data_IF_266784856528
#
_entry.id   IF_266784856528
#
_cell.length_a   1.000
_cell.length_b   1.000
_cell.length_c   1.000
_cell.angle_alpha   90.00
_cell.angle_beta   90.00
_cell.angle_gamma   90.00
#
_symmetry.space_group_name_H-M   'P 1'
#
loop_
_entity.id
_entity.type
_entity.pdbx_description
1 polymer ?
#
# COMPACT_ATOMS: atom_id res chain seq x y z
N UNK A 1 5.53 -3.45 24.83
CA UNK A 1 7.00 -4.89 25.00
C UNK A 1 5.60 -5.94 24.37
N UNK A 2 6.47 -7.10 23.77
CA UNK A 2 5.78 -7.76 22.94
C UNK A 2 7.01 -8.92 23.26
N UNK A 3 6.26 -10.05 22.84
CA UNK A 3 6.93 -11.49 22.87
C UNK A 3 7.37 -12.10 21.28
N UNK A 4 8.46 -12.89 21.11
CA UNK A 4 8.79 -13.48 19.95
C UNK A 4 7.61 -14.55 19.03
N UNK A 5 7.48 -14.53 17.84
CA UNK A 5 6.13 -14.58 17.19
C UNK A 5 5.05 -13.71 17.44
N UNK A 6 4.88 -13.34 18.17
CA UNK A 6 3.53 -12.61 18.37
C UNK A 6 3.15 -11.28 16.93
N UNK A 7 2.22 -11.37 16.92
CA UNK A 7 1.44 -10.82 16.41
C UNK A 7 0.89 -9.70 16.82
N UNK A 8 1.49 -8.35 16.77
CA UNK A 8 0.71 -7.23 17.44
C UNK A 8 0.24 -6.48 16.57
N UNK A 9 -0.89 -5.47 17.01
CA UNK A 9 -2.04 -4.62 16.59
C UNK A 9 -1.28 -3.27 16.37
N UNK A 10 -1.19 -2.74 15.73
CA UNK A 10 -0.96 -1.36 15.16
C UNK A 10 -1.86 -0.37 15.26
N UNK A 11 -2.22 0.54 15.98
CA UNK A 11 -3.84 1.50 15.13
C UNK A 11 -3.23 3.22 15.25
N UNK A 12 -3.66 3.59 14.01
CA UNK A 12 -3.88 5.13 13.93
C UNK A 12 -4.76 5.80 13.40
N UNK A 13 -4.42 6.81 13.98
CA UNK A 13 -5.70 8.06 13.40
C UNK A 13 -5.22 8.67 12.32
N UNK A 14 -5.11 8.60 10.67
CA UNK A 14 -4.92 8.99 9.74
C UNK A 14 -5.82 9.69 8.77
N UNK A 15 -6.13 11.14 8.63
CA UNK A 15 -6.94 11.77 7.73
C UNK A 15 -6.40 12.72 6.99
N UNK A 16 -7.06 13.19 6.55
CA UNK A 16 -6.29 14.52 5.73
C UNK A 16 -7.62 15.28 5.27
N UNK A 17 -7.34 16.67 4.35
CA UNK A 17 -8.77 17.19 3.29
C UNK A 17 -8.44 16.66 2.23
N UNK A 18 -9.79 16.60 1.69
CA UNK A 18 -9.78 16.56 0.26
C UNK A 18 -10.52 14.93 -0.02
N UNK A 19 -10.70 14.75 -1.07
CA UNK A 19 -11.03 13.45 -2.06
C UNK A 19 -10.20 12.69 -2.09
N UNK A 20 -9.33 12.55 -2.34
CA UNK A 20 -8.14 11.79 -2.63
C UNK A 20 -7.75 10.71 -1.37
N UNK A 21 -7.52 9.48 -2.26
CA UNK A 21 -7.36 7.89 -0.93
C UNK A 21 -5.71 8.50 -0.78
N UNK A 22 -5.87 7.98 0.64
CA UNK A 22 -5.06 8.00 1.28
C UNK A 22 -4.60 6.27 1.43
N UNK A 23 -3.03 6.39 1.75
CA UNK A 23 -2.70 4.73 2.04
C UNK A 23 -1.61 5.07 3.06
N UNK A 24 -2.04 4.03 3.49
CA UNK A 24 -1.00 4.13 4.82
C UNK A 24 0.20 2.54 5.36
N UNK A 25 0.96 2.48 5.75
CA UNK A 25 1.64 1.79 6.15
C UNK A 25 2.32 1.44 7.60
N UNK A 26 2.73 0.52 8.19
CA UNK A 26 3.80 -0.04 9.08
C UNK A 26 5.06 0.38 8.76
N UNK A 27 5.95 0.37 9.28
CA UNK A 27 7.21 0.07 8.34
C UNK A 27 7.97 -0.51 10.23
N UNK A 28 8.31 -1.73 9.99
CA UNK A 28 9.19 -2.07 11.07
C UNK A 28 10.59 -2.66 10.82
N UNK A 29 11.69 -1.59 12.00
CA UNK A 29 12.78 -2.10 11.79
C UNK A 29 12.78 -2.96 12.95
N UNK A 30 13.75 -4.43 12.35
CA UNK A 30 14.38 -5.36 13.31
C UNK A 30 15.45 -5.23 13.74
N UNK A 31 16.28 -5.92 15.42
CA UNK A 31 17.21 -5.59 15.35
C UNK A 31 18.43 -5.78 14.54
N UNK A 32 18.40 -5.98 13.47
CA UNK A 32 19.51 -6.38 12.09
C UNK A 32 19.71 -5.00 11.26
N UNK A 33 19.09 -3.88 11.51
CA UNK A 33 18.31 -2.92 10.77
C UNK A 33 17.88 -3.16 9.08
N UNK A 34 17.06 -4.27 9.20
CA UNK A 34 16.13 -4.33 7.54
C UNK A 34 14.39 -3.96 8.42
N UNK A 35 13.98 -3.59 7.14
CA UNK A 35 13.09 -2.97 6.84
C UNK A 35 11.67 -4.00 6.54
N UNK A 36 11.17 -4.18 7.24
CA UNK A 36 9.42 -4.65 6.89
C UNK A 36 8.36 -3.67 6.76
N UNK A 37 7.80 -3.49 5.17
CA UNK A 37 6.19 -2.72 5.35
C UNK A 37 5.11 -3.78 5.53
N UNK A 38 4.27 -3.35 6.35
CA UNK A 38 2.82 -3.87 6.56
C UNK A 38 1.68 -2.67 5.92
N UNK A 39 1.21 -3.39 5.42
CA UNK A 39 0.01 -2.26 5.05
C UNK A 39 -0.65 -2.22 5.79
N UNK A 40 -1.64 -0.77 6.54
CA UNK A 40 -2.87 -0.40 7.41
C UNK A 40 -3.76 -0.69 5.91
N UNK A 41 -4.81 -1.24 6.91
CA UNK A 41 -6.23 -0.87 6.39
C UNK A 41 -7.31 0.09 6.96
N UNK A 42 -8.24 0.90 6.85
CA UNK A 42 -9.03 1.55 7.68
C UNK A 42 -10.11 0.66 7.91
N UNK A 43 -10.66 1.08 9.57
CA UNK A 43 -11.53 0.36 9.90
C UNK A 43 -12.81 0.76 9.78
N UNK A 44 -14.08 -0.43 9.49
CA UNK A 44 -15.35 -0.11 9.54
C UNK A 44 -15.92 0.22 10.89
N UNK A 45 -16.51 1.47 11.17
CA UNK A 45 -17.32 1.88 9.85
C UNK A 45 -16.50 3.08 9.86
N UNK A 46 -16.56 3.04 7.85
CA UNK A 46 -15.85 4.22 7.64
C UNK A 46 -16.11 5.71 8.09
N UNK A 47 -15.60 6.97 8.18
CA UNK A 47 -15.53 8.07 8.73
C UNK A 47 -14.79 8.16 10.51
N UNK A 48 -14.28 7.56 10.68
CA UNK A 48 -13.84 7.10 11.86
C UNK A 48 -12.50 7.50 11.81
N UNK A 49 -11.52 7.56 10.74
CA UNK A 49 -10.40 7.77 10.17
C UNK A 49 -9.17 6.60 10.70
N UNK A 50 -9.53 5.73 11.44
CA UNK A 50 -8.52 4.54 12.35
C UNK A 50 -8.45 3.71 11.59
N UNK A 51 -7.07 3.44 11.61
CA UNK A 51 -6.28 2.54 10.12
C UNK A 51 -5.77 1.59 11.32
N UNK A 52 -5.33 0.37 10.84
CA UNK A 52 -4.91 -0.98 11.92
C UNK A 52 -3.71 -1.66 10.88
N UNK A 53 -2.82 -2.31 11.55
CA UNK A 53 -2.32 -2.96 10.66
C UNK A 53 -1.89 -4.26 11.89
N UNK A 54 -1.60 -5.80 11.58
CA UNK A 54 -0.76 -6.60 12.19
C UNK A 54 -0.05 -7.07 11.59
N UNK A 55 1.22 -6.55 12.79
CA UNK A 55 2.35 -6.56 12.09
C UNK A 55 2.91 -7.90 13.19
N UNK A 56 3.58 -8.91 12.62
CA UNK A 56 4.35 -10.32 13.04
C UNK A 56 5.59 -9.82 13.09
N UNK A 57 6.03 -10.25 14.39
CA UNK A 57 7.29 -10.14 14.92
C UNK A 57 7.84 -11.54 15.18
N UNK A 58 9.52 -11.15 14.74
CA UNK A 58 10.24 -12.62 14.63
C UNK A 58 11.06 -12.64 16.14
N UNK A 59 12.48 -12.65 15.94
CA UNK A 59 13.19 -13.14 17.19
C UNK A 59 13.14 -12.00 17.99
N UNK A 60 13.52 -12.29 19.61
CA UNK A 60 13.86 -11.28 20.41
C UNK A 60 14.48 -10.12 20.20
N UNK A 61 14.45 -8.88 20.68
CA UNK A 61 15.54 -7.62 20.81
C UNK A 61 14.50 -6.45 20.33
N UNK A 62 15.59 -5.53 20.30
CA UNK A 62 14.98 -3.93 20.19
C UNK A 62 14.34 -3.45 18.44
N UNK A 63 13.41 -3.33 18.27
CA UNK A 63 12.80 -2.84 17.26
C UNK A 63 12.69 -1.70 17.63
N UNK A 64 12.49 -1.03 16.27
CA UNK A 64 11.29 0.25 15.90
C UNK A 64 10.46 0.28 14.96
N UNK A 65 9.19 1.03 14.82
CA UNK A 65 8.22 0.95 13.96
C UNK A 65 8.03 2.38 13.74
N UNK A 66 8.12 2.90 12.85
CA UNK A 66 6.68 4.10 12.31
C UNK A 66 5.81 3.54 11.55
N UNK A 67 4.93 4.81 11.10
CA UNK A 67 3.62 4.67 10.40
C UNK A 67 4.03 5.91 9.16
N UNK A 68 3.95 5.11 8.30
CA UNK A 68 3.91 6.00 7.06
C UNK A 68 2.83 6.43 6.22
N UNK A 69 2.17 7.28 6.02
CA UNK A 69 0.87 8.30 5.22
C UNK A 69 1.60 8.44 4.01
N UNK A 70 0.56 8.21 3.08
CA UNK A 70 1.11 8.51 1.56
C UNK A 70 -0.40 8.68 1.00
N UNK A 71 -0.54 9.21 -0.42
CA UNK A 71 -1.24 9.52 -1.24
C UNK A 71 -1.40 8.13 -2.03
N UNK A 72 -2.59 7.73 -2.35
CA UNK A 72 -2.86 6.17 -3.20
C UNK A 72 -3.49 6.72 -4.64
N UNK A 73 -2.75 6.82 -5.69
CA UNK A 73 -2.75 7.81 -6.26
C UNK A 73 -3.47 6.42 -7.45
N UNK A 74 -3.44 5.12 -7.32
CA UNK A 74 -3.80 3.92 -8.03
C UNK A 74 -4.99 4.01 -7.96
N UNK A 75 -5.32 3.92 -6.25
CA UNK A 75 -7.28 3.67 -5.59
C UNK A 75 -7.64 4.90 -6.12
N UNK A 76 -7.03 6.47 -5.78
CA UNK A 76 -8.08 8.06 -6.27
C UNK A 76 -7.81 7.14 -7.71
N UNK A 77 -7.16 6.91 -8.57
CA UNK A 77 -7.24 6.38 -9.93
C UNK A 77 -8.51 5.75 -10.11
N UNK A 78 -8.40 4.64 -9.96
CA UNK A 78 -9.78 3.27 -9.82
C UNK A 78 -11.23 3.98 -9.46
N UNK A 79 -11.28 4.56 -8.39
CA UNK A 79 -12.15 5.51 -8.34
C UNK A 79 -13.01 6.59 -9.09
N UNK A 80 -12.38 7.13 -9.52
CA UNK A 80 -12.58 8.48 -10.57
C UNK A 80 -12.96 7.80 -11.70
N UNK A 81 -12.07 6.44 -12.21
CA UNK A 81 -11.91 5.79 -13.49
C UNK A 81 -13.43 5.10 -13.59
N UNK A 82 -14.09 4.58 -12.76
CA UNK A 82 -15.37 4.22 -12.24
C UNK A 82 -16.62 4.86 -12.86
N UNK A 83 -16.02 6.21 -12.02
CA UNK A 83 -17.39 7.13 -12.01
C UNK A 83 -17.28 7.60 -13.78
N UNK A 84 -16.03 8.00 -14.51
CA UNK A 84 -15.77 9.00 -15.80
C UNK A 84 -15.94 7.72 -16.27
N UNK A 85 -15.86 6.42 -16.40
CA UNK A 85 -16.15 5.02 -17.06
C UNK A 85 -17.59 4.92 -17.39
N UNK A 86 -18.29 4.88 -16.06
CA UNK A 86 -19.79 4.63 -16.11
C UNK A 86 -20.54 5.82 -17.25
N UNK A 87 -19.96 7.12 -17.02
CA UNK A 87 -20.70 8.51 -17.44
C UNK A 87 -20.14 8.35 -18.71
N UNK A 88 -19.28 7.53 -19.09
CA UNK A 88 -18.79 7.91 -20.54
C UNK A 88 -18.12 8.96 -20.86
N UNK A 89 -17.32 9.80 -19.88
CA UNK A 89 -16.56 10.83 -19.59
C UNK A 89 -15.38 10.54 -19.85
N UNK A 90 -14.12 11.46 -20.62
CA UNK A 90 -12.73 12.09 -20.48
C UNK A 90 -12.33 10.68 -20.68
N UNK A 91 -12.97 9.53 -21.50
CA UNK A 91 -12.34 8.10 -21.25
C UNK A 91 -10.43 8.61 -21.97
N UNK A 92 -10.04 8.75 -23.00
CA UNK A 92 -8.77 9.20 -23.46
C UNK A 92 -7.79 9.45 -22.32
N UNK A 93 -8.37 10.55 -21.41
CA UNK A 93 -7.66 10.81 -20.60
C UNK A 93 -7.52 10.23 -19.08
N UNK A 94 -8.46 9.26 -18.63
CA UNK A 94 -8.71 8.48 -17.67
C UNK A 94 -7.56 6.99 -18.23
N UNK A 95 -7.98 7.03 -19.25
CA UNK A 95 -7.01 5.60 -19.85
C UNK A 95 -5.30 6.47 -20.11
N UNK A 96 -5.01 7.86 -20.38
CA UNK A 96 -3.39 7.88 -20.41
C UNK A 96 -2.96 8.54 -18.86
N UNK A 97 -3.53 8.57 -17.83
CA UNK A 97 -3.69 8.92 -16.35
C UNK A 97 -3.09 7.44 -15.67
N UNK A 98 -4.02 6.48 -16.16
CA UNK A 98 -3.71 5.13 -15.68
C UNK A 98 -2.78 4.52 -16.09
N UNK A 99 -2.14 4.91 -17.48
CA UNK A 99 -1.18 3.80 -18.19
C UNK A 99 0.00 4.84 -17.32
N UNK A 100 0.20 6.13 -17.44
CA UNK A 100 1.37 7.03 -17.00
C UNK A 100 1.96 5.95 -15.46
N UNK A 101 0.98 5.90 -14.42
CA UNK A 101 1.27 5.31 -13.26
C UNK A 101 1.48 3.58 -13.55
N UNK A 102 0.97 3.15 -14.55
CA UNK A 102 1.44 1.44 -14.68
C UNK A 102 3.17 1.65 -15.42
N UNK A 103 3.26 2.65 -16.26
CA UNK A 103 4.37 2.76 -16.94
C UNK A 103 5.56 3.23 -15.66
N UNK A 104 5.22 3.99 -14.64
CA UNK A 104 6.12 4.58 -13.47
C UNK A 104 6.35 3.03 -12.48
N UNK A 105 5.36 2.50 -12.44
CA UNK A 105 5.69 1.19 -11.62
C UNK A 105 6.57 0.42 -12.35
N UNK A 106 6.26 -0.66 -13.63
CA UNK A 106 6.97 -1.24 -14.49
C UNK A 106 8.19 -0.58 -14.43
N UNK A 107 8.73 0.43 -14.73
CA UNK A 107 9.77 1.10 -14.63
C UNK A 107 10.84 1.02 -13.18
N UNK A 108 10.12 0.91 -12.14
CA UNK A 108 10.49 0.91 -10.69
C UNK A 108 10.73 -0.65 -10.38
N UNK A 109 9.89 -1.91 -10.94
CA UNK A 109 9.86 -2.97 -11.15
C UNK A 109 11.44 -3.26 -11.66
N UNK A 110 11.22 -2.89 -12.59
CA UNK A 110 12.96 -3.59 -13.71
C UNK A 110 13.96 -3.11 -13.18
N UNK A 111 14.12 -1.92 -12.54
CA UNK A 111 15.02 -1.53 -11.54
C UNK A 111 15.50 -2.12 -10.56
N UNK A 112 14.74 -2.58 -10.01
CA UNK A 112 14.92 -3.59 -8.90
C UNK A 112 14.89 -4.98 -9.08
N UNK A 113 15.11 -5.31 -10.24
CA UNK A 113 15.04 -6.83 -11.08
C UNK A 113 13.58 -7.32 -10.88
N UNK A 114 12.30 -6.72 -11.06
CA UNK A 114 11.32 -7.96 -10.84
C UNK A 114 10.83 -8.08 -11.88
N UNK A 115 11.37 -8.61 -13.17
CA UNK A 115 10.69 -8.52 -14.63
C UNK A 115 9.31 -9.06 -15.01
N UNK A 116 8.81 -10.16 -13.85
CA UNK A 116 7.93 -10.21 -13.89
C UNK A 116 6.50 -9.52 -13.25
N UNK A 117 6.96 -8.37 -12.13
CA UNK A 117 5.92 -7.87 -12.01
C UNK A 117 5.91 -6.46 -12.96
N UNK A 118 6.88 -6.44 -13.55
CA UNK A 118 7.23 -5.37 -14.56
C UNK A 118 6.28 -5.92 -15.70
N UNK A 119 6.44 -6.56 -16.13
CA UNK A 119 5.70 -7.43 -17.40
C UNK A 119 4.01 -7.61 -17.24
N UNK A 120 3.80 -7.92 -16.03
CA UNK A 120 2.74 -7.74 -15.74
C UNK A 120 1.69 -6.11 -15.91
N UNK A 121 2.88 -5.45 -15.35
CA UNK A 121 2.07 -3.93 -15.10
C UNK A 121 2.23 -3.16 -16.11
N UNK A 122 3.18 -3.60 -17.09
CA UNK A 122 4.01 -3.40 -18.52
C UNK A 122 2.30 -3.79 -19.68
N UNK A 123 1.80 -4.72 -19.34
CA UNK A 123 0.66 -5.63 -20.08
C UNK A 123 -0.47 -4.80 -19.66
N UNK A 124 -0.92 -4.25 -18.31
CA UNK A 124 -1.71 -3.63 -17.71
C UNK A 124 -2.35 -2.44 -18.68
N UNK A 125 -0.87 -1.41 -18.90
CA UNK A 125 -0.31 -0.34 -19.57
C UNK A 125 -0.92 -0.33 -20.89
N UNK A 126 -0.81 -1.57 -21.40
CA UNK A 126 -1.01 -1.28 -23.22
C UNK A 126 -2.41 -1.85 -23.40
N UNK A 127 -3.10 -2.56 -22.27
CA UNK A 127 -4.58 -2.33 -22.05
C UNK A 127 -5.66 -1.35 -22.03
N UNK A 128 -4.89 -0.39 -21.64
CA UNK A 128 -5.52 0.83 -21.07
C UNK A 128 -5.78 1.51 -22.77
N UNK A 129 -6.53 1.26 -23.41
CA UNK A 129 -6.54 1.96 -25.02
C UNK A 129 -8.17 2.74 -25.32
N UNK A 130 -8.01 3.87 -25.19
CA UNK A 130 -9.45 4.82 -25.32
C UNK A 130 -10.19 4.30 -26.55
N UNK A 131 -10.13 3.34 -27.24
CA UNK A 131 -10.39 2.46 -28.22
C UNK A 131 -11.51 1.58 -27.95
N UNK A 132 -11.10 0.87 -26.75
CA UNK A 132 -10.99 -0.13 -26.33
C UNK A 132 -12.32 -0.79 -25.23
N UNK A 133 -13.31 -1.28 -25.45
CA UNK A 133 -14.32 -1.76 -24.96
C UNK A 133 -14.22 -0.87 -23.43
N UNK A 134 -14.96 -0.18 -22.85
CA UNK A 134 -15.18 0.53 -21.50
C UNK A 134 -14.59 -0.86 -20.27
N UNK A 135 -15.53 -2.14 -20.66
CA UNK A 135 -15.04 -3.14 -19.65
C UNK A 135 -13.48 -3.28 -19.86
N UNK A 136 -12.75 -3.44 -20.48
CA UNK A 136 -11.51 -3.58 -20.41
C UNK A 136 -10.63 -2.85 -20.01
N UNK A 137 -11.24 -1.60 -19.38
CA UNK A 137 -10.36 -0.96 -18.71
C UNK A 137 -10.97 -0.88 -17.40
N UNK A 138 -12.25 -1.14 -16.74
CA UNK A 138 -12.81 -2.14 -15.32
C UNK A 138 -12.07 -3.35 -15.44
N UNK A 139 -11.82 -4.31 -16.42
CA UNK A 139 -10.92 -5.46 -16.07
C UNK A 139 -9.32 -5.04 -15.27
N UNK A 140 -8.54 -4.17 -16.15
CA UNK A 140 -7.17 -3.75 -15.29
C UNK A 140 -7.50 -2.94 -14.46
N UNK A 141 -8.67 -2.07 -14.00
CA UNK A 141 -8.74 -1.62 -12.73
C UNK A 141 -9.05 -2.15 -11.44
N UNK A 142 -9.98 -3.37 -11.77
CA UNK A 142 -9.80 -4.71 -10.65
C UNK A 142 -9.14 -5.89 -10.81
N UNK A 143 -7.93 -5.71 -11.67
CA UNK A 143 -7.22 -7.28 -11.59
C UNK A 143 -6.19 -7.02 -10.23
N UNK A 144 -6.15 -8.13 -10.07
CA UNK A 144 -5.46 -8.16 -8.31
C UNK A 144 -3.99 -8.20 -8.77
N UNK A 145 -3.93 -8.70 -9.36
CA UNK A 145 -1.83 -9.06 -9.87
C UNK A 145 -1.68 -7.56 -10.32
N UNK A 146 -2.49 -6.83 -11.07
CA UNK A 146 -1.86 -5.11 -11.11
C UNK A 146 -2.01 -4.48 -10.25
N UNK A 147 -2.86 -4.71 -8.83
CA UNK A 147 -3.30 -4.34 -7.91
C UNK A 147 -1.87 -4.35 -6.57
N UNK A 148 -1.38 -5.64 -6.63
CA UNK A 148 -0.42 -5.73 -5.90
C UNK A 148 1.04 -5.47 -6.54
N UNK A 149 1.24 -5.10 -8.01
CA UNK A 149 1.95 -5.09 -8.33
C UNK A 149 2.42 -3.18 -8.24
N UNK A 150 1.06 -2.23 -8.51
CA UNK A 150 0.96 -1.00 -8.07
C UNK A 150 1.38 -0.55 -6.57
N UNK A 151 0.79 -1.69 -5.72
CA UNK A 151 0.80 -1.50 -4.27
C UNK A 151 2.47 -0.88 -3.73
N UNK A 152 3.27 -2.37 -4.46
CA UNK A 152 4.85 -3.05 -4.55
C UNK A 152 5.60 -1.36 -5.02
N UNK A 153 5.31 -1.36 -6.30
CA UNK A 153 5.92 -0.42 -6.80
C UNK A 153 5.61 0.52 -7.18
N UNK A 154 4.51 1.36 -7.37
CA UNK A 154 4.48 2.91 -7.40
C UNK A 154 5.08 3.52 -6.70
N UNK A 155 5.50 4.92 -7.11
CA UNK A 155 6.50 5.43 -6.10
C UNK A 155 5.70 5.77 -4.94
N UNK A 156 5.36 5.98 -4.02
CA UNK A 156 4.88 7.07 -2.80
C UNK A 156 4.94 8.65 -3.11
N UNK A 157 4.30 9.08 -3.07
CA UNK A 157 3.93 10.49 -2.90
C UNK A 157 3.31 10.94 -1.64
N UNK A 158 3.76 12.30 -1.42
CA UNK A 158 3.30 12.93 -0.47
C UNK A 158 3.14 12.21 1.00
N UNK A 159 5.00 11.26 1.09
CA UNK A 159 4.91 10.71 2.32
C UNK A 159 5.09 11.90 3.68
N UNK A 160 4.45 11.12 4.74
CA UNK A 160 4.32 12.18 5.80
C UNK A 160 4.51 10.87 6.85
N UNK A 161 5.41 10.95 7.62
CA UNK A 161 6.02 9.79 8.93
C UNK A 161 5.82 10.29 9.79
N UNK A 162 5.41 9.21 10.87
CA UNK A 162 5.43 9.79 12.40
C UNK A 162 7.01 9.50 12.91
N UNK A 163 7.08 9.88 14.28
CA UNK A 163 8.71 9.82 14.99
C UNK A 163 8.67 8.07 14.91
N UNK A 164 9.90 7.96 15.14
CA UNK A 164 9.94 6.24 15.49
C UNK A 164 9.59 5.63 16.67
N UNK A 165 9.03 4.70 16.95
CA UNK A 165 8.71 3.91 18.66
C UNK A 165 9.25 3.03 18.72
N UNK A 166 10.47 2.89 19.91
CA UNK A 166 10.78 1.98 20.45
C UNK A 166 9.75 0.38 20.26
N UNK A 167 10.63 -0.60 20.33
CA UNK A 167 9.51 -1.69 20.53
C UNK A 167 10.14 -2.92 21.07
N UNK A 168 9.91 -3.71 21.97
CA UNK A 168 10.89 -4.17 22.84
C UNK A 168 10.03 -6.04 22.15
N UNK A 169 11.14 -6.75 22.25
CA UNK A 169 10.74 -7.67 21.50
C UNK A 169 11.30 -9.09 22.59
N UNK A 170 10.77 -9.50 23.53
CA UNK A 170 11.16 -10.54 24.56
C UNK A 170 11.02 -12.17 23.78
N UNK A 171 11.91 -12.93 24.52
CA UNK A 171 11.62 -14.68 24.30
C UNK A 171 10.22 -14.68 24.89
N UNK A 172 9.55 -16.05 24.61
CA UNK A 172 8.19 -16.51 25.49
C UNK A 172 8.80 -16.87 26.44
N UNK A 173 9.37 -17.32 27.42
CA UNK A 173 9.73 -17.53 28.31
C UNK A 173 9.21 -16.25 29.50
N UNK A 174 9.65 -15.27 29.22
CA UNK A 174 9.41 -13.57 29.93
C UNK A 174 7.94 -13.71 29.98
N UNK A 175 6.73 -14.08 29.48
CA UNK A 175 5.21 -13.71 29.40
C UNK A 175 4.93 -14.14 30.68
N UNK A 176 5.25 -14.60 31.63
CA UNK A 176 5.09 -15.60 32.73
C UNK A 176 5.91 -15.48 33.40
N UNK A 177 7.33 -14.35 33.60
CA UNK A 177 7.40 -13.84 35.16
C UNK A 177 6.87 -12.59 35.30
N UNK A 178 6.11 -13.03 36.30
CA UNK A 178 5.74 -11.71 37.31
C UNK A 178 6.88 -11.06 37.94
N UNK A 179 7.12 -9.72 37.94
CA UNK A 179 7.56 -8.77 38.60
C UNK A 179 6.79 -8.10 40.24
#
# INVERSE_FOLDING_TARGET
KAVEDETITVRANIFREGHDALGACVVLTDPTGAEQRVDMAQVEPMGLDIWTARVPLGAPGDYSFRIEAFDDRWRTWRHNAAIKVAAGIDIPLVCAEGRLMLDEAAEAARTQGAEDDAAVLSDAARRLDPRAPARQLGEVASDTAVGVGMGRWLPRRLLTPTDEFPLVVHRRGAQFSSW
#
